data_IF_421804172100
#
_entry.id   IF_421804172100
#
_cell.length_a   1.000
_cell.length_b   1.000
_cell.length_c   1.000
_cell.angle_alpha   90.00
_cell.angle_beta   90.00
_cell.angle_gamma   90.00
#
_symmetry.space_group_name_H-M   'P 1'
#
loop_
_entity.id
_entity.type
_entity.pdbx_description
1 polymer ?
#
# COMPACT_ATOMS: atom_id res chain seq x y z
N UNK A 1 -21.14 -70.77 7.33
CA UNK A 1 -20.03 -71.49 7.91
C UNK A 1 -19.11 -71.90 6.95
N UNK A 2 -17.87 -71.92 7.03
CA UNK A 2 -16.84 -70.87 7.87
C UNK A 2 -15.45 -70.12 6.97
N UNK A 3 -14.71 -69.64 7.70
CA UNK A 3 -13.52 -68.89 7.09
C UNK A 3 -12.28 -69.95 6.94
N UNK A 4 -11.66 -69.70 5.77
CA UNK A 4 -10.07 -70.17 6.12
C UNK A 4 -9.03 -68.48 5.38
N UNK A 5 -8.21 -68.59 6.40
CA UNK A 5 -7.33 -67.34 6.76
C UNK A 5 -6.29 -67.99 5.66
N UNK A 6 -5.84 -67.20 5.20
CA UNK A 6 -4.07 -67.19 4.97
C UNK A 6 -3.29 -65.83 5.12
N UNK A 7 -2.78 -65.89 5.55
CA UNK A 7 -1.64 -64.51 6.31
C UNK A 7 -0.42 -64.44 5.25
N UNK A 8 -0.18 -63.11 4.69
CA UNK A 8 0.98 -63.34 4.36
C UNK A 8 1.48 -61.42 4.45
N UNK A 9 2.51 -62.34 4.97
CA UNK A 9 3.55 -61.08 5.42
C UNK A 9 4.60 -59.95 4.57
N UNK A 10 4.45 -58.80 5.09
CA UNK A 10 5.18 -57.62 4.38
C UNK A 10 6.12 -58.11 3.55
N UNK A 11 6.37 -57.70 2.27
CA UNK A 11 8.02 -56.87 2.72
C UNK A 11 8.06 -55.38 2.25
N UNK A 12 8.88 -54.69 3.41
CA UNK A 12 9.58 -53.24 3.31
C UNK A 12 9.11 -52.14 2.55
N UNK A 13 8.96 -51.34 3.20
CA UNK A 13 8.60 -49.98 3.21
C UNK A 13 9.53 -49.57 2.33
N UNK A 14 9.35 -48.87 1.04
CA UNK A 14 10.15 -47.95 0.24
C UNK A 14 10.41 -46.71 0.81
N UNK A 15 11.27 -46.31 1.18
CA UNK A 15 11.93 -45.17 1.97
C UNK A 15 11.63 -43.98 0.78
N UNK A 16 10.48 -43.43 0.58
CA UNK A 16 10.73 -42.15 -0.12
C UNK A 16 11.64 -41.27 0.65
N UNK A 17 12.78 -41.03 -0.91
CA UNK A 17 13.72 -39.92 0.08
C UNK A 17 13.47 -38.43 0.03
N UNK A 18 13.22 -38.07 0.75
CA UNK A 18 12.91 -36.15 0.30
C UNK A 18 13.98 -36.01 0.07
N UNK A 19 13.77 -35.04 -1.25
CA UNK A 19 14.54 -34.62 -1.82
C UNK A 19 14.39 -32.90 -1.12
N UNK A 20 15.26 -32.53 -0.56
CA UNK A 20 14.89 -31.11 0.02
C UNK A 20 14.81 -29.72 -1.12
N UNK A 21 13.77 -29.35 -0.82
CA UNK A 21 13.57 -27.78 -1.95
C UNK A 21 14.33 -26.84 -2.19
N UNK A 22 15.12 -27.02 -3.24
CA UNK A 22 16.44 -26.00 -3.55
C UNK A 22 16.78 -24.77 -3.22
N UNK A 23 16.79 -24.22 -2.18
CA UNK A 23 16.81 -22.42 -2.28
C UNK A 23 16.51 -21.33 -2.80
N UNK A 24 15.69 -20.84 -3.53
CA UNK A 24 15.35 -20.26 -4.05
C UNK A 24 16.19 -18.85 -3.77
N UNK A 25 17.34 -18.53 -4.97
CA UNK A 25 18.36 -17.21 -4.90
C UNK A 25 17.55 -16.60 -4.85
N UNK A 26 17.33 -15.62 -3.50
CA UNK A 26 16.73 -14.03 -3.50
C UNK A 26 17.07 -13.21 -4.46
N UNK A 27 16.57 -12.77 -5.10
CA UNK A 27 16.76 -11.57 -6.17
C UNK A 27 17.01 -10.11 -5.57
N UNK A 28 18.48 -10.15 -5.38
CA UNK A 28 19.25 -9.02 -4.77
C UNK A 28 17.91 -7.61 -5.64
N UNK A 29 17.15 -7.10 -5.30
CA UNK A 29 16.36 -6.05 -5.44
C UNK A 29 17.75 -4.76 -5.96
N UNK A 30 18.08 -4.38 -6.67
CA UNK A 30 19.05 -3.43 -7.29
C UNK A 30 18.02 -2.00 -5.97
N UNK A 31 19.15 -1.68 -5.25
CA UNK A 31 19.00 -0.51 -4.82
C UNK A 31 18.78 0.46 -5.59
N UNK A 32 17.38 0.94 -6.00
CA UNK A 32 17.24 2.05 -7.19
C UNK A 32 18.33 3.18 -6.66
N UNK A 33 18.74 4.16 -7.20
CA UNK A 33 19.45 5.17 -6.29
C UNK A 33 18.59 6.20 -5.72
N UNK A 34 19.44 6.68 -4.81
CA UNK A 34 18.29 7.37 -3.57
C UNK A 34 18.53 8.62 -4.52
N UNK A 35 17.39 8.92 -5.42
CA UNK A 35 16.70 9.94 -5.29
C UNK A 35 16.44 10.51 -4.11
N UNK A 36 17.10 12.13 -4.13
CA UNK A 36 16.82 12.74 -2.75
C UNK A 36 15.32 12.82 -2.86
N UNK A 37 14.29 11.85 -1.99
CA UNK A 37 13.22 12.35 -2.32
C UNK A 37 12.56 13.34 -1.23
N UNK A 38 13.69 13.95 -0.16
CA UNK A 38 13.02 14.90 0.90
C UNK A 38 12.81 13.86 2.18
N UNK A 39 12.20 14.66 3.56
CA UNK A 39 11.73 13.68 4.30
C UNK A 39 10.53 14.01 4.49
N UNK A 40 9.56 12.87 4.60
CA UNK A 40 8.28 12.59 5.30
C UNK A 40 8.31 11.61 6.71
N UNK A 41 7.31 12.39 7.49
CA UNK A 41 7.01 11.88 8.86
C UNK A 41 7.51 10.14 8.89
N UNK A 42 5.96 9.91 7.78
CA UNK A 42 5.98 8.49 7.37
C UNK A 42 6.42 8.05 6.22
N UNK A 43 6.69 6.63 5.87
CA UNK A 43 6.92 5.65 4.95
C UNK A 43 6.17 5.56 3.76
N UNK A 44 6.27 5.78 2.69
CA UNK A 44 4.89 5.14 1.83
C UNK A 44 4.27 4.11 2.15
N UNK A 45 4.98 3.03 2.65
CA UNK A 45 4.25 1.62 3.13
C UNK A 45 3.21 2.05 4.43
N UNK A 46 3.51 3.24 5.49
CA UNK A 46 2.93 3.16 6.47
C UNK A 46 1.59 4.16 5.97
N UNK A 47 1.78 4.96 5.51
CA UNK A 47 0.94 5.93 4.61
C UNK A 47 -0.28 4.93 3.70
N UNK A 48 0.16 4.15 3.14
CA UNK A 48 -0.78 3.08 2.39
C UNK A 48 -1.61 1.88 3.93
N UNK A 49 -0.75 1.69 4.97
CA UNK A 49 -1.68 0.86 6.27
C UNK A 49 -2.44 2.33 6.90
N UNK A 50 -2.03 3.19 7.09
CA UNK A 50 -3.08 3.93 7.59
C UNK A 50 -4.89 4.84 6.60
N UNK A 51 -4.05 4.29 5.27
CA UNK A 51 -5.11 4.65 4.33
C UNK A 51 -6.32 3.34 4.30
N UNK A 52 -5.45 2.21 4.38
CA UNK A 52 -6.37 1.11 4.61
C UNK A 52 -7.27 1.03 6.40
N UNK A 53 -6.59 1.58 7.42
CA UNK A 53 -7.32 1.75 8.65
C UNK A 53 -8.40 2.90 8.17
N UNK A 54 -8.15 3.62 7.21
CA UNK A 54 -9.57 4.80 7.14
C UNK A 54 -10.05 3.80 6.52
N UNK A 55 -10.17 2.79 5.58
CA UNK A 55 -11.24 1.95 4.75
C UNK A 55 -11.70 0.51 5.26
N UNK A 56 -11.16 0.49 6.75
CA UNK A 56 -11.84 -0.78 7.77
C UNK A 56 -13.35 -0.14 7.78
N UNK A 57 -14.20 -1.02 7.55
CA UNK A 57 -15.71 -1.05 7.62
C UNK A 57 -15.73 -1.83 9.27
N UNK A 58 -15.43 -0.91 10.44
CA UNK A 58 -16.59 -1.27 11.70
C UNK A 58 -17.92 -1.38 11.79
N UNK A 59 -18.57 -2.17 12.13
CA UNK A 59 -19.92 -2.03 12.45
C UNK A 59 -20.61 -0.51 13.05
N UNK A 60 -20.29 -0.60 13.98
CA UNK A 60 -20.29 0.93 14.83
C UNK A 60 -19.43 2.04 14.54
N UNK A 61 -18.23 2.07 13.72
CA UNK A 61 -17.53 2.68 13.26
C UNK A 61 -17.31 3.54 12.60
N UNK A 62 -17.57 4.33 11.90
CA UNK A 62 -16.55 4.70 10.74
C UNK A 62 -15.37 5.75 11.44
N UNK A 63 -14.46 4.21 10.42
CA UNK A 63 -12.96 5.34 10.65
C UNK A 63 -12.89 6.54 9.72
N UNK A 64 -12.18 7.26 10.37
CA UNK A 64 -11.41 8.50 9.83
C UNK A 64 -11.32 9.17 8.76
N UNK A 65 -11.58 9.32 8.15
CA UNK A 65 -11.36 9.83 6.88
C UNK A 65 -9.96 10.66 6.12
N UNK A 66 -9.50 11.10 7.39
CA UNK A 66 -8.36 12.02 6.98
C UNK A 66 -7.21 11.33 7.98
N UNK A 67 -5.88 11.72 7.17
CA UNK A 67 -4.74 11.36 7.79
C UNK A 67 -3.58 12.74 7.56
N UNK A 68 -3.32 13.13 8.78
CA UNK A 68 -1.95 14.23 9.14
C UNK A 68 -0.75 13.75 8.79
N UNK A 69 0.29 14.27 8.12
CA UNK A 69 1.37 13.92 8.08
C UNK A 69 2.54 15.05 7.96
N UNK A 70 3.52 14.96 8.31
CA UNK A 70 4.78 16.18 8.29
C UNK A 70 5.50 15.74 6.48
N UNK A 71 5.60 16.61 5.71
CA UNK A 71 6.76 16.34 4.80
C UNK A 71 7.08 17.87 4.18
N UNK A 72 8.33 17.84 3.61
CA UNK A 72 8.82 18.62 2.65
C UNK A 72 8.38 18.80 1.43
N UNK A 73 8.86 20.21 1.12
CA UNK A 73 8.37 20.20 -0.62
C UNK A 73 8.82 19.50 -1.82
N UNK A 74 9.84 18.90 -1.38
CA UNK A 74 10.62 18.06 -2.18
C UNK A 74 10.26 16.72 -1.85
N UNK A 75 9.66 16.35 -1.27
CA UNK A 75 8.74 15.00 -0.69
C UNK A 75 7.54 15.05 -1.63
N UNK A 76 7.09 16.50 -1.12
CA UNK A 76 5.63 16.74 -2.01
C UNK A 76 5.91 16.42 -3.97
N UNK A 77 6.56 17.25 -3.76
CA UNK A 77 7.12 17.32 -5.41
C UNK A 77 7.15 15.91 -5.76
N UNK A 78 7.93 15.24 -5.51
CA UNK A 78 8.71 13.42 -6.02
C UNK A 78 7.47 13.08 -5.77
N UNK A 79 6.56 12.70 -4.72
CA UNK A 79 6.11 12.14 -4.54
C UNK A 79 4.47 12.34 -5.41
N UNK A 80 3.47 13.00 -5.53
CA UNK A 80 2.28 13.58 -6.16
C UNK A 80 2.73 14.43 -7.38
N UNK A 81 4.05 14.98 -7.50
CA UNK A 81 4.01 15.36 -9.07
C UNK A 81 5.44 15.03 -9.92
N UNK A 82 6.12 14.52 -9.48
CA UNK A 82 6.94 13.60 -10.40
C UNK A 82 7.35 12.28 -10.14
N UNK A 83 6.10 11.61 -10.04
CA UNK A 83 6.02 9.83 -9.79
C UNK A 83 5.51 9.24 -11.04
N UNK A 84 6.70 8.35 -11.28
CA UNK A 84 6.62 7.64 -12.47
C UNK A 84 5.94 6.46 -12.74
N UNK A 85 5.51 6.35 -11.39
CA UNK A 85 4.26 4.95 -11.16
C UNK A 85 2.34 5.76 -12.09
N UNK A 86 2.29 7.21 -11.78
CA UNK A 86 0.97 7.97 -12.02
C UNK A 86 1.62 7.60 -13.86
N UNK A 87 0.10 7.09 -14.34
CA UNK A 87 0.26 7.19 -15.62
C UNK A 87 -0.99 9.08 -16.26
N UNK A 88 -1.02 9.02 -15.34
CA UNK A 88 -1.25 11.09 -15.67
C UNK A 88 -1.11 11.91 -14.74
N UNK A 89 -0.49 13.13 -14.79
CA UNK A 89 -0.10 14.01 -13.50
C UNK A 89 -1.42 14.41 -12.81
N UNK A 90 -1.22 14.48 -11.77
CA UNK A 90 -2.64 15.19 -10.54
C UNK A 90 -2.43 16.93 -10.84
N UNK A 91 -3.44 17.12 -10.85
CA UNK A 91 -3.85 18.58 -10.99
C UNK A 91 -3.02 19.15 -9.39
N UNK A 92 -2.96 20.16 -9.33
CA UNK A 92 -1.83 20.70 -8.46
C UNK A 92 -1.91 22.20 -8.45
N UNK A 93 -2.52 22.90 -7.49
CA UNK A 93 -2.53 24.06 -7.24
C UNK A 93 -2.16 24.97 -6.20
N UNK A 94 -1.44 26.16 -6.30
CA UNK A 94 -0.75 25.71 -7.76
C UNK A 94 -0.29 25.10 -8.15
N UNK A 95 -0.44 25.54 -9.41
CA UNK A 95 1.12 24.68 -10.77
C UNK A 95 2.59 25.27 -10.16
N UNK A 96 2.43 26.23 -9.85
CA UNK A 96 4.25 26.30 -9.28
C UNK A 96 4.32 26.97 -7.92
N UNK A 97 4.83 26.36 -6.78
CA UNK A 97 4.49 26.32 -5.78
C UNK A 97 6.34 26.14 -4.72
N UNK A 98 6.30 27.45 -3.44
CA UNK A 98 7.88 27.20 -3.07
C UNK A 98 7.69 26.63 -1.69
N UNK A 99 8.65 26.69 -0.63
CA UNK A 99 8.29 26.94 0.53
C UNK A 99 7.62 28.31 1.42
N UNK A 100 7.86 29.16 0.66
CA UNK A 100 6.63 30.20 1.06
C UNK A 100 5.29 30.11 0.70
N UNK A 101 4.84 29.21 -0.45
CA UNK A 101 3.46 28.95 -0.42
C UNK A 101 2.72 28.76 0.69
N UNK A 102 1.11 29.45 0.83
CA UNK A 102 0.58 29.52 1.92
C UNK A 102 0.09 28.39 1.74
N UNK A 103 -0.63 27.47 0.82
CA UNK A 103 -1.52 25.93 1.10
C UNK A 103 -0.80 25.46 -0.79
N UNK A 104 -0.88 24.61 -1.25
CA UNK A 104 -1.10 23.36 -1.88
C UNK A 104 -1.66 22.07 -2.09
N UNK A 105 -2.91 21.99 -2.94
CA UNK A 105 -3.57 21.49 -3.02
C UNK A 105 -3.68 20.38 -4.25
N UNK A 106 -3.84 19.32 -3.94
CA UNK A 106 -3.72 18.14 -4.82
C UNK A 106 -4.82 17.30 -4.61
N UNK A 107 -5.83 17.06 -6.10
CA UNK A 107 -7.23 16.63 -5.88
C UNK A 107 -6.72 15.07 -7.27
N UNK A 108 -6.74 14.06 -6.58
CA UNK A 108 -7.29 12.66 -7.57
C UNK A 108 -8.61 11.92 -7.22
N UNK A 109 -8.96 11.51 -8.67
CA UNK A 109 -9.77 10.63 -8.42
C UNK A 109 -9.40 9.31 -8.40
N UNK A 110 -10.07 8.08 -8.88
CA UNK A 110 -10.26 6.48 -8.10
C UNK A 110 -8.77 5.85 -8.84
N UNK A 111 -8.38 6.40 -10.00
CA UNK A 111 -7.16 5.69 -10.58
C UNK A 111 -5.98 5.92 -10.46
N UNK A 112 -5.64 7.73 -10.66
CA UNK A 112 -4.50 8.40 -9.93
C UNK A 112 -4.27 7.59 -8.06
N UNK A 113 -5.54 7.61 -7.99
CA UNK A 113 -5.39 7.55 -6.18
C UNK A 113 -4.66 6.05 -6.04
N UNK A 114 -5.77 4.94 -6.89
CA UNK A 114 -5.25 3.73 -6.88
C UNK A 114 -3.97 3.37 -7.68
N UNK A 115 -2.87 4.00 -8.36
CA UNK A 115 -1.44 3.89 -8.86
C UNK A 115 -1.03 4.25 -8.07
N UNK A 116 -0.92 5.89 -7.08
CA UNK A 116 -0.39 6.17 -6.23
C UNK A 116 -0.08 5.19 -4.66
N UNK A 117 -0.98 4.69 -4.44
CA UNK A 117 -0.78 4.17 -3.25
C UNK A 117 -1.59 2.94 -2.98
N UNK A 118 -1.56 2.30 -4.48
CA UNK A 118 -2.02 0.80 -4.94
C UNK A 118 -3.17 0.67 -4.17
N UNK A 119 -4.12 -0.79 -4.68
CA UNK A 119 -5.48 -0.96 -3.92
C UNK A 119 -5.62 -1.99 -2.54
N UNK A 120 -6.30 -1.18 -2.27
CA UNK A 120 -6.23 -1.68 -0.79
C UNK A 120 -7.45 -3.16 -0.38
N UNK A 121 -6.95 -4.29 0.43
CA UNK A 121 -8.54 -5.21 0.34
C UNK A 121 -8.29 -4.73 1.89
N UNK A 122 -8.94 -4.40 2.46
CA UNK A 122 -10.35 -4.39 3.29
C UNK A 122 -11.06 -5.66 4.17
N UNK A 123 -10.98 -5.80 5.54
CA UNK A 123 -11.67 -6.65 6.25
C UNK A 123 -13.31 -6.63 6.22
N UNK A 124 -14.03 -6.63 5.63
CA UNK A 124 -15.22 -6.64 5.57
C UNK A 124 -16.17 -7.85 6.19
N UNK A 125 -16.41 -8.23 7.23
CA UNK A 125 -16.49 -9.20 8.49
C UNK A 125 -16.10 -10.01 8.39
N UNK A 126 -15.91 -11.52 7.55
CA UNK A 126 -15.56 -12.73 7.05
C UNK A 126 -14.70 -12.93 6.16
N UNK A 127 -14.85 -12.01 4.83
CA UNK A 127 -14.41 -11.77 4.13
C UNK A 127 -13.50 -10.83 3.67
N UNK A 128 -12.45 -10.78 2.83
CA UNK A 128 -11.77 -9.62 2.70
C UNK A 128 -12.25 -9.21 1.45
N UNK A 129 -12.43 -7.76 0.95
CA UNK A 129 -12.96 -7.21 0.09
C UNK A 129 -11.99 -6.18 -0.17
N UNK A 130 -12.20 -6.14 -1.95
CA UNK A 130 -10.58 -5.07 -2.51
C UNK A 130 -11.66 -3.87 -2.53
N UNK A 131 -11.55 -2.63 -1.83
CA UNK A 131 -11.71 -1.66 -2.21
C UNK A 131 -10.85 -0.32 -2.14
N UNK A 132 -11.91 0.30 -3.49
CA UNK A 132 -11.19 1.27 -4.02
C UNK A 132 -11.67 3.11 -3.04
N UNK A 133 -10.49 3.51 -3.60
CA UNK A 133 -10.89 5.07 -3.13
C UNK A 133 -11.54 5.82 -3.85
N UNK A 134 -12.50 6.44 -4.11
CA UNK A 134 -13.38 7.12 -5.01
C UNK A 134 -12.58 8.50 -5.39
N UNK A 135 -11.91 9.48 -4.14
CA UNK A 135 -11.34 10.20 -4.50
C UNK A 135 -10.52 10.26 -3.30
N UNK A 136 -9.32 11.44 -3.35
CA UNK A 136 -8.59 11.93 -2.32
C UNK A 136 -8.27 13.25 -2.57
N UNK A 137 -8.15 14.20 -1.58
CA UNK A 137 -7.31 15.68 -1.29
C UNK A 137 -6.58 15.72 -0.68
N UNK A 138 -5.06 16.20 -1.15
CA UNK A 138 -3.84 16.29 -0.46
C UNK A 138 -4.29 17.68 0.01
N UNK A 139 -4.02 18.72 1.15
CA UNK A 139 -3.47 20.01 1.44
C UNK A 139 -2.45 19.72 2.01
N UNK A 140 -1.23 20.27 1.40
CA UNK A 140 -0.35 20.79 1.92
C UNK A 140 0.27 22.26 2.39
N UNK A 141 0.57 22.56 3.45
CA UNK A 141 1.18 23.62 3.67
C UNK A 141 2.47 23.59 3.62
N UNK A 142 3.48 24.23 2.62
CA UNK A 142 4.58 24.07 2.81
C UNK A 142 5.54 25.11 4.16
N UNK A 143 5.01 26.25 4.38
CA UNK A 143 5.62 26.75 5.43
C UNK A 143 5.66 25.86 6.73
N UNK A 144 4.60 25.19 7.03
CA UNK A 144 4.17 24.27 8.43
C UNK A 144 4.74 23.14 7.80
N UNK A 145 5.46 22.47 6.63
CA UNK A 145 5.77 21.49 6.60
C UNK A 145 4.83 20.28 6.96
N UNK A 146 3.51 20.86 6.92
CA UNK A 146 1.72 19.90 7.35
C UNK A 146 1.13 19.02 6.05
N UNK A 147 0.70 18.06 5.85
CA UNK A 147 0.30 17.82 5.10
C UNK A 147 -0.95 16.97 5.46
N UNK A 148 -1.93 17.19 4.70
CA UNK A 148 -3.55 16.31 5.37
C UNK A 148 -3.98 15.78 3.91
N UNK A 149 -4.11 14.63 4.44
CA UNK A 149 -5.07 13.91 3.19
C UNK A 149 -6.51 13.48 3.86
N UNK A 150 -7.52 13.72 2.97
CA UNK A 150 -8.45 13.38 2.94
C UNK A 150 -8.89 12.49 2.05
N UNK A 151 -9.72 11.39 2.48
CA UNK A 151 -10.18 10.14 1.38
C UNK A 151 -11.34 10.16 1.51
N UNK A 152 -11.91 9.32 0.26
CA UNK A 152 -13.70 8.83 0.02
C UNK A 152 -13.86 7.81 -0.55
N UNK A 153 -14.45 7.11 0.14
CA UNK A 153 -14.39 5.39 -0.63
C UNK A 153 -15.41 5.70 -1.26
#
# INVERSE_FOLDING_TARGET
MPLSKKRGSSPEEVHEEWTEPKPKKARVSKKAAATDMGTCSMNKKEIGDEVKSCLAIEKYSISSSRINLTMDTTFFRSFFVSNPALTKPIDVQPASFDDETAVVVAEMGNAAAGELLGVSKVKGGNRMMTTHLRSMCVVFYPKDQKCRLWLTV
#
